data_IF_734144581230
#
_entry.id   IF_734144581230
#
_cell.length_a   1.000
_cell.length_b   1.000
_cell.length_c   1.000
_cell.angle_alpha   90.00
_cell.angle_beta   90.00
_cell.angle_gamma   90.00
#
_symmetry.space_group_name_H-M   'P 1'
#
loop_
_entity.id
_entity.type
_entity.pdbx_description
1 polymer ?
#
# COMPACT_ATOMS: atom_id res chain seq x y z
N UNK A 1 -1.94 17.89 -5.33
CA UNK A 1 -1.38 16.98 -4.76
C UNK A 1 0.25 17.28 -3.96
N UNK A 2 0.73 17.06 -3.21
CA UNK A 2 2.39 17.65 -2.87
C UNK A 2 2.95 16.67 -3.56
N UNK A 3 4.49 17.31 -3.91
CA UNK A 3 5.25 16.07 -3.89
C UNK A 3 6.10 15.30 -2.87
N UNK A 4 5.72 15.57 -1.61
CA UNK A 4 6.31 14.60 -0.64
C UNK A 4 4.99 13.64 -0.53
N UNK A 5 3.72 13.67 -0.46
CA UNK A 5 2.65 12.89 -0.59
C UNK A 5 2.91 11.90 -1.76
N UNK A 6 3.49 12.42 -2.93
CA UNK A 6 3.56 11.53 -4.32
C UNK A 6 4.75 10.32 -3.76
N UNK A 7 6.05 10.90 -2.91
CA UNK A 7 6.85 10.25 -2.61
C UNK A 7 6.73 9.05 -1.47
N UNK A 8 5.97 9.74 -0.59
CA UNK A 8 5.26 8.29 0.57
C UNK A 8 3.85 7.60 -0.61
N UNK A 9 3.42 7.79 -1.26
CA UNK A 9 2.56 6.98 -2.07
C UNK A 9 3.67 5.86 -3.07
N UNK A 10 4.37 6.71 -3.76
CA UNK A 10 5.52 5.61 -4.29
C UNK A 10 6.25 4.54 -3.57
N UNK A 11 6.51 4.82 -1.87
CA UNK A 11 7.48 4.12 -1.29
C UNK A 11 6.50 3.19 -0.74
N UNK A 12 4.93 3.24 -0.68
CA UNK A 12 4.18 2.77 -0.13
C UNK A 12 3.94 1.51 -0.84
N UNK A 13 3.89 1.92 -2.28
CA UNK A 13 3.29 1.36 -3.49
C UNK A 13 5.37 0.28 -3.52
N UNK A 14 5.86 0.89 -3.64
CA UNK A 14 7.00 -0.23 -4.21
C UNK A 14 7.33 -1.56 -2.86
N UNK A 15 6.93 -0.89 -1.42
CA UNK A 15 6.99 -1.98 -0.53
C UNK A 15 5.44 -3.40 -0.37
N UNK A 16 4.53 -2.67 -1.15
CA UNK A 16 3.42 -3.68 -1.27
C UNK A 16 3.67 -4.66 -2.18
N UNK A 17 4.75 -3.99 -3.29
CA UNK A 17 4.87 -4.66 -4.46
C UNK A 17 5.73 -6.10 -3.84
N UNK A 18 6.82 -5.58 -3.22
CA UNK A 18 8.26 -6.27 -2.76
C UNK A 18 7.71 -7.66 -1.78
N UNK A 19 6.53 -6.98 -0.89
CA UNK A 19 6.22 -8.19 0.30
C UNK A 19 4.63 -9.04 -0.58
N UNK A 20 4.03 -8.35 -1.90
CA UNK A 20 3.35 -9.52 -2.59
C UNK A 20 4.56 -10.65 -3.00
N UNK A 21 5.59 -9.80 -3.84
CA UNK A 21 7.00 -11.02 -4.03
C UNK A 21 7.35 -12.13 -3.91
N UNK A 22 7.60 -11.74 -2.09
CA UNK A 22 7.75 -12.35 -1.16
C UNK A 22 7.22 -13.34 -0.88
N UNK A 23 5.65 -12.96 -0.43
CA UNK A 23 4.97 -13.87 -0.58
C UNK A 23 4.49 -15.00 -1.32
N UNK A 24 4.57 -14.91 -2.61
CA UNK A 24 4.57 -15.79 -3.83
C UNK A 24 5.83 -16.86 -3.41
N UNK A 25 6.96 -16.59 -3.29
CA UNK A 25 8.38 -17.44 -2.81
C UNK A 25 8.21 -17.85 -2.09
N UNK A 26 7.69 -17.48 -0.87
CA UNK A 26 8.40 -18.18 0.75
C UNK A 26 8.01 -19.74 0.76
N UNK A 27 8.65 -20.46 1.38
CA UNK A 27 7.98 -21.73 1.93
C UNK A 27 7.29 -21.81 3.08
N UNK A 28 6.86 -20.93 3.78
CA UNK A 28 5.75 -20.68 5.10
C UNK A 28 4.84 -20.17 4.93
N UNK A 29 3.86 -20.95 4.79
CA UNK A 29 2.42 -20.91 4.63
C UNK A 29 1.75 -19.15 5.79
N UNK A 30 2.23 -19.52 6.53
CA UNK A 30 2.16 -18.43 7.50
C UNK A 30 2.76 -16.72 7.12
N UNK A 31 4.11 -16.97 6.51
CA UNK A 31 4.83 -15.76 6.52
C UNK A 31 4.44 -15.33 4.90
N UNK A 32 3.66 -16.27 4.37
CA UNK A 32 2.74 -15.45 3.22
C UNK A 32 1.58 -14.95 3.01
N UNK A 33 1.01 -15.29 4.26
CA UNK A 33 -0.37 -15.00 4.36
C UNK A 33 -0.35 -13.70 5.31
N UNK A 34 1.05 -13.62 6.56
CA UNK A 34 1.70 -11.75 6.67
C UNK A 34 2.03 -11.06 5.59
N UNK A 35 2.41 -11.40 4.73
CA UNK A 35 2.96 -10.62 3.48
C UNK A 35 1.86 -10.19 2.33
N UNK A 36 0.87 -11.32 2.53
CA UNK A 36 -0.25 -10.47 1.81
C UNK A 36 -1.27 -9.53 2.22
N UNK A 37 -1.23 -9.79 3.74
CA UNK A 37 -2.52 -8.97 4.48
C UNK A 37 -1.64 -7.67 4.76
N UNK A 38 -0.13 -7.60 4.74
CA UNK A 38 0.49 -5.93 4.76
C UNK A 38 0.18 -5.34 3.52
N UNK A 39 0.55 -6.49 2.44
CA UNK A 39 0.19 -5.77 0.87
C UNK A 39 -0.86 -5.06 0.49
N UNK A 40 -2.08 -5.95 1.37
CA UNK A 40 -3.53 -5.69 1.27
C UNK A 40 -3.41 -3.79 2.15
N UNK A 41 -2.93 -3.84 2.97
CA UNK A 41 -3.11 -2.81 4.21
C UNK A 41 -2.30 -1.35 3.49
N UNK A 42 -1.06 -2.02 2.86
CA UNK A 42 -0.62 -0.46 2.30
C UNK A 42 -1.81 -0.25 0.90
N UNK A 43 -2.09 -1.20 -0.07
CA UNK A 43 -3.68 -0.63 -0.54
C UNK A 43 -4.46 0.28 -0.45
N UNK A 44 -4.90 -0.22 0.84
CA UNK A 44 -5.85 0.36 2.07
C UNK A 44 -5.71 1.56 2.23
N UNK A 45 -4.31 1.86 2.80
CA UNK A 45 -3.74 3.23 3.05
C UNK A 45 -3.68 4.07 1.81
N UNK A 46 -3.29 3.64 0.85
CA UNK A 46 -3.68 4.80 -0.18
C UNK A 46 -4.76 4.87 -1.05
N UNK A 47 -5.69 3.72 -1.02
CA UNK A 47 -7.26 4.80 -0.99
C UNK A 47 -7.76 5.33 -0.41
N UNK A 48 -7.88 5.18 1.05
CA UNK A 48 -8.17 6.17 2.00
C UNK A 48 -7.07 7.32 1.88
N UNK A 49 -6.12 7.42 2.03
CA UNK A 49 -5.61 8.99 1.28
C UNK A 49 -6.32 9.33 0.38
N UNK A 50 -6.46 8.47 -0.78
CA UNK A 50 -6.91 9.32 -1.94
C UNK A 50 -8.45 9.85 -1.92
N UNK A 51 -9.59 8.91 -0.64
CA UNK A 51 -10.64 9.56 -0.64
C UNK A 51 -10.96 10.85 0.39
N UNK A 52 -10.08 10.41 0.87
CA UNK A 52 -9.72 12.53 2.01
C UNK A 52 -9.47 13.53 1.30
N UNK A 53 -9.09 12.82 0.17
CA UNK A 53 -8.73 14.63 -0.73
C UNK A 53 -10.23 14.84 -1.58
N UNK A 54 -10.93 14.40 -1.52
CA UNK A 54 -11.79 14.35 -2.50
C UNK A 54 -13.03 14.99 -2.30
N UNK A 55 -13.05 15.25 -0.56
CA UNK A 55 -13.97 15.61 0.35
C UNK A 55 -13.70 17.56 0.61
N UNK A 56 -11.89 17.91 0.68
CA UNK A 56 -11.34 19.00 0.58
C UNK A 56 -11.71 19.93 -0.74
N UNK A 57 -11.68 19.44 -1.88
CA UNK A 57 -12.22 20.34 -3.43
C UNK A 57 -13.56 20.58 -3.74
N UNK A 58 -14.51 20.03 -2.73
CA UNK A 58 -16.23 20.28 -2.50
C UNK A 58 -16.27 21.84 -1.99
N UNK A 59 -15.71 22.30 -0.94
CA UNK A 59 -16.14 23.81 -0.28
C UNK A 59 -15.35 24.83 -1.04
#
# INVERSE_FOLDING_TARGET
MSIERLKIIGYITDMSKQMNEMAINVDSPFLAFLLDMVAKEGQNILKNSESSQKISDSN
#
